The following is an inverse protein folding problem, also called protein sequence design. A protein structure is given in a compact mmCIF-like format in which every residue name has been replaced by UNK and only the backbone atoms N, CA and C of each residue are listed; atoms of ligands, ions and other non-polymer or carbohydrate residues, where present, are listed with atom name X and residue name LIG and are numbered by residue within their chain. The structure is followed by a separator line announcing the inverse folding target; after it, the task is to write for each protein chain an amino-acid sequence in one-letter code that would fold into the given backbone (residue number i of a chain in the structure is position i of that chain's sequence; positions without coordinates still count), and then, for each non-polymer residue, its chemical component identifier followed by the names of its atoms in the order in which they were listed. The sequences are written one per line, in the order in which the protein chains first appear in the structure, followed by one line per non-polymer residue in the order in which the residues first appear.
data_IF_272188999509
#
_entry.id   IF_272188999509
#
_cell.length_a   1.000
_cell.length_b   1.000
_cell.length_c   1.000
_cell.angle_alpha   90.00
_cell.angle_beta   90.00
_cell.angle_gamma   90.00
#
_symmetry.space_group_name_H-M   'P 1'
#
loop_
_entity.id
_entity.type
_entity.pdbx_description
1 polymer ?
2 non-polymer ?
3 non-polymer ?
4 water ?
#
# COMPACT_ATOMS: atom_id res chain seq x y z
N UNK A 64 -6.20 -9.26 -25.39
CA UNK A 64 -6.70 -8.07 -26.17
C UNK A 64 -5.52 -7.21 -26.70
N UNK A 65 -5.56 -6.86 -27.98
CA UNK A 65 -4.49 -6.08 -28.61
C UNK A 65 -4.56 -4.58 -28.26
N UNK A 66 -3.41 -3.96 -28.00
CA UNK A 66 -3.36 -2.52 -27.85
C UNK A 66 -3.65 -1.82 -29.19
N UNK A 67 -4.28 -0.63 -29.14
CA UNK A 67 -4.43 0.15 -30.37
C UNK A 67 -3.13 0.83 -30.71
N UNK A 68 -3.04 1.37 -31.93
CA UNK A 68 -1.94 2.25 -32.30
C UNK A 68 -1.84 3.40 -31.30
N UNK A 69 -0.63 3.69 -30.84
CA UNK A 69 -0.35 4.84 -29.99
C UNK A 69 0.93 5.50 -30.44
N UNK A 70 0.98 6.82 -30.27
CA UNK A 70 2.14 7.63 -30.58
C UNK A 70 2.72 8.12 -29.25
N UNK A 71 3.94 7.70 -28.94
CA UNK A 71 4.64 8.16 -27.74
C UNK A 71 6.15 8.12 -28.00
N UNK A 72 6.93 8.79 -27.15
CA UNK A 72 8.39 8.77 -27.32
C UNK A 72 9.00 7.37 -27.25
N UNK A 73 9.90 7.09 -28.18
CA UNK A 73 10.61 5.82 -28.21
C UNK A 73 11.43 5.65 -26.92
N UNK A 74 11.29 4.48 -26.24
CA UNK A 74 12.24 4.20 -25.14
C UNK A 74 13.68 4.08 -25.65
N UNK A 75 14.62 4.79 -25.02
CA UNK A 75 16.01 4.71 -25.47
C UNK A 75 16.83 3.77 -24.59
N UNK A 76 17.32 2.71 -25.21
CA UNK A 76 18.04 1.64 -24.53
C UNK A 76 19.31 2.14 -23.82
N UNK A 77 19.98 3.11 -24.42
CA UNK A 77 21.30 3.57 -23.95
C UNK A 77 21.19 4.88 -23.18
N UNK A 78 19.96 5.23 -22.77
CA UNK A 78 19.66 6.34 -21.87
C UNK A 78 18.80 5.81 -20.71
N UNK A 79 19.37 5.69 -19.51
CA UNK A 79 18.54 5.22 -18.38
C UNK A 79 17.45 6.22 -17.99
N UNK A 80 16.35 5.70 -17.44
CA UNK A 80 15.21 6.54 -17.04
C UNK A 80 15.62 7.41 -15.84
N UNK A 81 16.13 6.78 -14.80
CA UNK A 81 16.61 7.48 -13.63
C UNK A 81 18.06 7.06 -13.46
N UNK A 82 18.94 8.06 -13.31
CA UNK A 82 20.35 7.82 -12.99
C UNK A 82 20.62 7.90 -11.49
N UNK A 83 19.65 8.38 -10.71
CA UNK A 83 19.88 8.71 -9.28
C UNK A 83 19.38 7.69 -8.28
N UNK A 84 18.52 6.75 -8.73
CA UNK A 84 17.88 5.79 -7.86
C UNK A 84 17.84 4.42 -8.54
N UNK A 85 17.71 3.38 -7.71
CA UNK A 85 17.50 2.02 -8.17
C UNK A 85 16.05 1.86 -8.65
N UNK A 86 15.87 1.40 -9.90
CA UNK A 86 14.53 1.28 -10.49
C UNK A 86 14.09 -0.18 -10.69
N UNK A 87 14.95 -1.14 -10.32
CA UNK A 87 14.58 -2.54 -10.32
C UNK A 87 15.27 -3.25 -9.16
N UNK A 88 14.55 -4.17 -8.51
CA UNK A 88 15.11 -4.91 -7.38
C UNK A 88 16.02 -6.01 -7.92
N UNK A 89 16.85 -6.62 -7.04
CA UNK A 89 17.67 -7.75 -7.51
C UNK A 89 16.90 -9.04 -7.90
N UNK A 90 15.61 -9.11 -7.58
CA UNK A 90 14.72 -10.17 -8.05
C UNK A 90 13.83 -9.69 -9.22
N UNK A 91 14.23 -8.61 -9.87
CA UNK A 91 13.61 -8.10 -11.10
C UNK A 91 12.19 -7.58 -10.95
N UNK A 92 11.87 -7.06 -9.77
CA UNK A 92 10.62 -6.32 -9.56
C UNK A 92 10.92 -4.84 -9.83
N UNK A 93 10.10 -4.17 -10.66
CA UNK A 93 10.20 -2.72 -10.80
C UNK A 93 10.06 -1.99 -9.44
N UNK A 94 10.85 -0.93 -9.28
CA UNK A 94 10.69 0.04 -8.19
C UNK A 94 10.12 1.29 -8.87
N UNK A 95 8.94 1.70 -8.42
CA UNK A 95 8.14 2.70 -9.13
C UNK A 95 8.46 4.13 -8.68
N UNK A 96 9.16 4.86 -9.56
CA UNK A 96 9.51 6.27 -9.41
C UNK A 96 8.96 7.01 -10.61
N UNK A 97 8.74 8.31 -10.46
CA UNK A 97 8.37 9.12 -11.60
C UNK A 97 9.51 9.05 -12.62
N UNK A 98 9.14 8.90 -13.88
CA UNK A 98 10.11 8.75 -14.98
C UNK A 98 10.31 7.32 -15.45
N UNK A 99 9.82 6.34 -14.69
CA UNK A 99 10.01 4.94 -15.04
C UNK A 99 8.88 4.38 -15.86
N UNK A 100 7.75 5.09 -15.93
CA UNK A 100 6.55 4.57 -16.58
C UNK A 100 5.85 5.58 -17.49
N UNK A 101 5.28 5.04 -18.56
CA UNK A 101 4.36 5.76 -19.42
C UNK A 101 2.96 5.36 -19.03
N UNK A 102 2.30 6.24 -18.27
CA UNK A 102 0.94 6.01 -17.77
C UNK A 102 -0.11 5.80 -18.87
N UNK A 103 0.13 6.37 -20.07
CA UNK A 103 -0.79 6.16 -21.21
C UNK A 103 -0.80 4.71 -21.65
N UNK A 104 0.38 4.09 -21.71
CA UNK A 104 0.43 2.67 -22.06
C UNK A 104 -0.22 1.80 -20.98
N UNK A 105 0.13 2.07 -19.74
CA UNK A 105 -0.42 1.30 -18.62
C UNK A 105 -1.93 1.44 -18.46
N UNK A 106 -2.45 2.66 -18.60
CA UNK A 106 -3.89 2.89 -18.62
C UNK A 106 -4.62 2.07 -19.66
N UNK A 107 -4.07 2.01 -20.87
CA UNK A 107 -4.63 1.21 -21.94
C UNK A 107 -4.65 -0.27 -21.56
N UNK A 108 -3.52 -0.78 -21.05
CA UNK A 108 -3.43 -2.17 -20.64
C UNK A 108 -4.48 -2.52 -19.60
N UNK A 109 -4.62 -1.69 -18.56
CA UNK A 109 -5.54 -2.01 -17.48
C UNK A 109 -7.01 -1.74 -17.84
N UNK A 110 -7.27 -0.71 -18.67
CA UNK A 110 -8.64 -0.48 -19.14
C UNK A 110 -9.12 -1.62 -20.03
N UNK A 111 -8.23 -2.18 -20.84
CA UNK A 111 -8.63 -3.31 -21.71
C UNK A 111 -8.99 -4.57 -20.93
N UNK A 112 -8.56 -4.65 -19.68
CA UNK A 112 -8.97 -5.73 -18.79
C UNK A 112 -10.17 -5.34 -17.91
N UNK A 113 -10.66 -4.10 -18.04
CA UNK A 113 -11.75 -3.56 -17.22
C UNK A 113 -11.47 -3.77 -15.75
N UNK A 114 -10.29 -3.34 -15.36
CA UNK A 114 -9.77 -3.60 -14.03
C UNK A 114 -10.57 -2.85 -12.98
N UNK A 115 -10.83 -3.52 -11.85
CA UNK A 115 -11.45 -2.88 -10.70
C UNK A 115 -10.48 -2.91 -9.52
N UNK A 116 -10.29 -1.73 -8.91
CA UNK A 116 -9.42 -1.61 -7.77
C UNK A 116 -10.18 -1.32 -6.48
N UNK A 117 -9.90 -2.14 -5.47
CA UNK A 117 -10.45 -1.91 -4.13
C UNK A 117 -9.45 -1.12 -3.28
N UNK A 118 -9.94 -0.18 -2.51
CA UNK A 118 -9.12 0.58 -1.59
C UNK A 118 -9.69 0.45 -0.20
N UNK A 119 -8.93 -0.15 0.72
CA UNK A 119 -9.36 -0.33 2.11
C UNK A 119 -8.77 0.72 3.01
N UNK A 120 -9.60 1.22 3.93
CA UNK A 120 -9.12 2.17 4.90
C UNK A 120 -9.91 1.93 6.18
N UNK A 121 -9.21 2.03 7.31
CA UNK A 121 -9.81 1.92 8.64
C UNK A 121 -9.95 3.28 9.30
N UNK A 122 -11.17 3.57 9.76
CA UNK A 122 -11.48 4.84 10.40
C UNK A 122 -12.21 4.52 11.70
N UNK A 123 -11.44 4.22 12.73
CA UNK A 123 -11.95 3.69 14.00
C UNK A 123 -11.76 4.79 15.04
N UNK A 124 -12.78 4.95 15.88
CA UNK A 124 -12.86 5.96 16.91
C UNK A 124 -12.62 7.34 16.29
N UNK A 125 -11.66 8.10 16.77
CA UNK A 125 -11.48 9.49 16.36
C UNK A 125 -10.93 9.64 14.94
N UNK A 126 -10.41 8.56 14.38
CA UNK A 126 -9.88 8.60 13.00
C UNK A 126 -10.93 8.75 11.88
N UNK A 127 -12.22 8.68 12.21
CA UNK A 127 -13.29 9.12 11.26
C UNK A 127 -13.14 10.55 10.75
N UNK A 128 -12.54 11.41 11.56
CA UNK A 128 -12.25 12.81 11.17
C UNK A 128 -11.38 12.94 9.91
N UNK A 129 -10.54 11.93 9.64
CA UNK A 129 -9.67 11.94 8.47
C UNK A 129 -10.33 11.54 7.14
N UNK A 130 -11.53 10.96 7.17
CA UNK A 130 -12.14 10.38 5.98
C UNK A 130 -12.48 11.39 4.91
N UNK A 131 -13.00 12.55 5.30
CA UNK A 131 -13.45 13.54 4.32
C UNK A 131 -12.32 13.89 3.34
N UNK A 132 -11.15 14.26 3.87
CA UNK A 132 -10.03 14.68 3.05
C UNK A 132 -9.42 13.51 2.30
N UNK A 133 -9.33 12.35 2.96
CA UNK A 133 -8.83 11.12 2.35
C UNK A 133 -9.62 10.81 1.07
N UNK A 134 -10.95 10.75 1.22
CA UNK A 134 -11.83 10.40 0.13
C UNK A 134 -11.90 11.49 -0.97
N UNK A 135 -11.97 12.78 -0.58
CA UNK A 135 -12.00 13.85 -1.58
C UNK A 135 -10.74 13.87 -2.40
N UNK A 136 -9.60 13.71 -1.75
CA UNK A 136 -8.33 13.72 -2.48
C UNK A 136 -8.17 12.41 -3.32
N UNK A 137 -8.67 11.27 -2.82
CA UNK A 137 -8.66 10.04 -3.63
C UNK A 137 -9.43 10.19 -4.94
N UNK A 138 -10.61 10.84 -4.85
CA UNK A 138 -11.37 11.20 -6.04
C UNK A 138 -10.58 11.99 -7.06
N UNK A 139 -9.68 12.87 -6.61
CA UNK A 139 -8.84 13.64 -7.52
C UNK A 139 -7.70 12.86 -8.13
N UNK A 140 -7.11 11.91 -7.40
CA UNK A 140 -5.81 11.35 -7.73
C UNK A 140 -5.68 9.82 -7.84
N UNK A 141 -6.64 9.06 -7.30
CA UNK A 141 -6.46 7.61 -7.14
C UNK A 141 -7.21 6.87 -8.23
N UNK A 142 -6.45 6.21 -9.12
CA UNK A 142 -7.02 5.39 -10.19
C UNK A 142 -8.12 6.08 -11.03
N UNK A 143 -7.95 7.37 -11.33
CA UNK A 143 -9.00 8.12 -12.06
C UNK A 143 -9.13 7.54 -13.48
N UNK A 144 -10.38 7.23 -13.87
CA UNK A 144 -10.67 6.60 -15.15
C UNK A 144 -10.94 5.11 -15.07
N UNK A 145 -10.59 4.50 -13.93
CA UNK A 145 -10.79 3.09 -13.65
C UNK A 145 -11.89 2.85 -12.65
N UNK A 146 -12.39 1.62 -12.59
CA UNK A 146 -13.41 1.25 -11.61
C UNK A 146 -12.73 1.15 -10.23
N UNK A 147 -13.33 1.82 -9.25
CA UNK A 147 -12.81 1.84 -7.90
C UNK A 147 -13.94 1.52 -6.92
N UNK A 148 -13.62 0.68 -5.94
CA UNK A 148 -14.51 0.36 -4.85
C UNK A 148 -13.78 0.71 -3.52
N UNK A 149 -14.25 1.76 -2.87
CA UNK A 149 -13.75 2.11 -1.53
C UNK A 149 -14.40 1.23 -0.48
N UNK A 150 -13.58 0.68 0.41
CA UNK A 150 -14.10 -0.07 1.55
C UNK A 150 -13.67 0.63 2.81
N UNK A 151 -14.64 1.23 3.49
CA UNK A 151 -14.40 1.97 4.74
C UNK A 151 -14.81 1.12 5.95
N UNK A 152 -13.80 0.68 6.70
CA UNK A 152 -14.02 -0.11 7.92
C UNK A 152 -14.13 0.86 9.08
N UNK A 153 -15.23 0.79 9.84
CA UNK A 153 -15.46 1.77 10.91
C UNK A 153 -16.35 1.22 12.01
N UNK A 154 -16.17 1.75 13.22
CA UNK A 154 -17.09 1.50 14.34
C UNK A 154 -18.24 2.53 14.41
N UNK A 155 -18.24 3.50 13.50
CA UNK A 155 -19.24 4.57 13.44
C UNK A 155 -19.76 4.78 12.02
N UNK A 156 -20.62 3.85 11.53
CA UNK A 156 -21.15 3.98 10.17
C UNK A 156 -21.86 5.31 9.84
N UNK A 157 -22.50 5.93 10.83
CA UNK A 157 -23.21 7.19 10.63
C UNK A 157 -22.25 8.38 10.48
N UNK A 158 -20.99 8.20 10.90
CA UNK A 158 -19.97 9.24 10.86
C UNK A 158 -19.18 9.28 9.54
N UNK A 159 -19.47 8.39 8.61
CA UNK A 159 -18.78 8.42 7.32
C UNK A 159 -19.34 9.63 6.53
N UNK A 160 -18.47 10.58 6.09
CA UNK A 160 -18.98 11.76 5.34
C UNK A 160 -19.53 11.37 3.99
N UNK A 161 -20.50 12.15 3.49
CA UNK A 161 -21.12 11.91 2.20
C UNK A 161 -20.26 12.56 1.12
N UNK A 162 -19.33 11.79 0.56
CA UNK A 162 -18.42 12.32 -0.45
C UNK A 162 -18.95 11.98 -1.84
N UNK A 163 -19.01 13.00 -2.69
CA UNK A 163 -19.50 12.82 -4.07
C UNK A 163 -18.45 12.11 -4.91
N UNK A 164 -18.85 11.00 -5.52
CA UNK A 164 -17.95 10.16 -6.29
C UNK A 164 -18.14 10.29 -7.82
N UNK A 165 -17.02 10.20 -8.55
CA UNK A 165 -17.06 10.13 -9.97
C UNK A 165 -17.73 8.86 -10.47
N UNK A 166 -18.09 8.85 -11.74
CA UNK A 166 -18.71 7.69 -12.34
C UNK A 166 -17.80 6.45 -12.25
N UNK A 167 -18.41 5.30 -12.00
CA UNK A 167 -17.69 4.03 -11.95
C UNK A 167 -16.96 3.79 -10.65
N UNK A 168 -17.33 4.57 -9.62
CA UNK A 168 -16.68 4.53 -8.33
C UNK A 168 -17.74 4.38 -7.27
N UNK A 169 -17.51 3.47 -6.32
CA UNK A 169 -18.50 3.26 -5.23
C UNK A 169 -17.82 3.09 -3.90
N UNK A 170 -18.61 3.24 -2.85
CA UNK A 170 -18.12 3.15 -1.49
C UNK A 170 -19.05 2.24 -0.69
N UNK A 171 -18.43 1.36 0.07
CA UNK A 171 -19.11 0.45 0.98
C UNK A 171 -18.55 0.72 2.39
N UNK A 172 -19.45 0.75 3.37
CA UNK A 172 -19.12 0.92 4.76
C UNK A 172 -19.25 -0.44 5.45
N UNK A 173 -18.22 -0.84 6.15
CA UNK A 173 -18.12 -2.13 6.78
C UNK A 173 -17.96 -1.88 8.27
N UNK A 174 -18.98 -2.27 9.06
CA UNK A 174 -18.98 -2.01 10.49
C UNK A 174 -18.14 -3.07 11.17
N UNK A 175 -17.21 -2.61 11.98
CA UNK A 175 -16.32 -3.50 12.73
C UNK A 175 -16.20 -3.04 14.17
N UNK A 176 -15.77 -3.94 15.04
CA UNK A 176 -15.45 -3.57 16.43
C UNK A 176 -14.23 -2.64 16.56
N UNK A 177 -14.28 -1.74 17.53
CA UNK A 177 -13.16 -0.89 17.94
C UNK A 177 -12.43 -1.58 19.08
N UNK A 178 -11.12 -1.82 18.95
CA UNK A 178 -10.29 -2.27 20.06
C UNK A 178 -9.85 -1.06 20.89
N UNK A 179 -9.61 -1.26 22.18
CA UNK A 179 -9.24 -0.17 23.09
C UNK A 179 -7.84 0.39 22.77
N UNK A 180 -6.88 -0.51 22.59
CA UNK A 180 -5.51 -0.11 22.30
C UNK A 180 -5.33 0.20 20.82
N UNK A 181 -4.69 1.33 20.52
CA UNK A 181 -4.42 1.70 19.13
C UNK A 181 -3.54 0.67 18.44
N UNK A 182 -2.64 0.04 19.20
CA UNK A 182 -1.77 -1.03 18.68
C UNK A 182 -2.63 -2.16 18.11
N UNK A 183 -3.67 -2.53 18.84
CA UNK A 183 -4.60 -3.58 18.38
C UNK A 183 -5.51 -3.14 17.24
N UNK A 184 -5.92 -1.89 17.26
CA UNK A 184 -6.69 -1.35 16.14
C UNK A 184 -5.82 -1.51 14.87
N UNK A 185 -4.58 -1.06 14.96
CA UNK A 185 -3.63 -1.15 13.83
C UNK A 185 -3.45 -2.60 13.40
N UNK A 186 -3.14 -3.46 14.36
CA UNK A 186 -2.80 -4.86 14.11
C UNK A 186 -3.94 -5.69 13.53
N UNK A 187 -5.13 -5.51 14.08
CA UNK A 187 -6.34 -6.26 13.68
C UNK A 187 -6.86 -5.89 12.27
N UNK A 188 -6.28 -4.87 11.65
CA UNK A 188 -6.56 -4.64 10.24
C UNK A 188 -6.26 -5.90 9.39
N UNK A 189 -5.21 -6.63 9.75
CA UNK A 189 -4.83 -7.83 8.96
C UNK A 189 -5.93 -8.89 9.00
N UNK A 190 -6.44 -9.20 10.21
CA UNK A 190 -7.56 -10.13 10.36
C UNK A 190 -8.79 -9.69 9.58
N UNK A 191 -9.15 -8.41 9.73
CA UNK A 191 -10.34 -7.86 9.10
C UNK A 191 -10.20 -7.84 7.57
N UNK A 192 -9.06 -7.42 7.05
CA UNK A 192 -8.87 -7.47 5.61
C UNK A 192 -8.98 -8.90 5.10
N UNK A 193 -8.34 -9.85 5.80
CA UNK A 193 -8.36 -11.25 5.37
C UNK A 193 -9.80 -11.82 5.36
N UNK A 194 -10.53 -11.58 6.44
CA UNK A 194 -11.93 -12.05 6.57
C UNK A 194 -12.79 -11.54 5.38
N UNK A 195 -12.58 -10.28 4.98
CA UNK A 195 -13.35 -9.68 3.88
C UNK A 195 -12.89 -10.05 2.48
N UNK A 196 -11.61 -10.46 2.34
CA UNK A 196 -11.14 -11.14 1.11
C UNK A 196 -11.95 -12.42 0.88
N UNK A 197 -12.15 -13.17 1.98
CA UNK A 197 -12.82 -14.49 2.03
C UNK A 197 -14.17 -14.58 1.30
N UNK A 198 -14.87 -13.46 1.13
CA UNK A 198 -16.04 -13.45 0.23
C UNK A 198 -16.11 -12.19 -0.62
N UNK A 199 -16.25 -11.05 0.04
CA UNK A 199 -16.61 -9.81 -0.64
C UNK A 199 -15.63 -9.35 -1.72
N UNK A 200 -14.35 -9.23 -1.35
CA UNK A 200 -13.34 -8.68 -2.26
C UNK A 200 -13.11 -9.61 -3.44
N UNK A 201 -13.12 -10.91 -3.19
CA UNK A 201 -12.93 -11.88 -4.28
C UNK A 201 -13.86 -11.68 -5.46
N UNK A 202 -15.14 -11.42 -5.18
CA UNK A 202 -16.15 -11.20 -6.22
C UNK A 202 -16.22 -9.78 -6.80
N UNK A 203 -15.72 -8.77 -6.08
CA UNK A 203 -15.99 -7.36 -6.42
C UNK A 203 -14.81 -6.59 -7.00
N UNK A 204 -13.57 -6.96 -6.65
CA UNK A 204 -12.40 -6.25 -7.22
C UNK A 204 -11.34 -7.22 -7.73
N UNK A 205 -10.41 -6.72 -8.57
CA UNK A 205 -9.24 -7.48 -9.04
C UNK A 205 -7.98 -7.28 -8.16
N UNK A 206 -7.84 -6.05 -7.67
CA UNK A 206 -6.73 -5.64 -6.82
C UNK A 206 -7.24 -4.95 -5.57
N UNK A 207 -6.43 -5.05 -4.53
CA UNK A 207 -6.69 -4.41 -3.28
C UNK A 207 -5.48 -3.57 -2.94
N UNK A 208 -5.75 -2.33 -2.52
CA UNK A 208 -4.77 -1.36 -2.01
C UNK A 208 -5.20 -1.07 -0.56
N UNK A 209 -4.28 -1.28 0.37
CA UNK A 209 -4.55 -1.17 1.81
C UNK A 209 -3.73 -0.05 2.42
N UNK A 210 -4.41 1.01 2.88
CA UNK A 210 -3.75 2.22 3.34
C UNK A 210 -4.22 2.76 4.66
N UNK A 211 -3.36 3.55 5.28
CA UNK A 211 -3.70 4.39 6.43
C UNK A 211 -4.68 5.53 6.01
N UNK A 212 -5.56 5.92 6.93
CA UNK A 212 -6.57 6.94 6.68
C UNK A 212 -6.09 8.38 6.91
N UNK A 213 -5.10 8.58 7.80
CA UNK A 213 -4.64 9.93 8.17
C UNK A 213 -3.59 10.47 7.20
N UNK A 214 -4.04 10.52 5.95
CA UNK A 214 -3.22 10.75 4.78
C UNK A 214 -4.08 11.52 3.78
N UNK A 215 -3.43 12.10 2.80
CA UNK A 215 -4.10 12.70 1.65
C UNK A 215 -3.33 12.43 0.37
N UNK A 216 -4.06 12.30 -0.71
CA UNK A 216 -3.46 12.22 -2.04
C UNK A 216 -3.19 13.63 -2.51
N UNK A 217 -1.97 13.86 -2.95
CA UNK A 217 -1.59 15.14 -3.55
C UNK A 217 -1.21 15.04 -5.03
N UNK A 218 -1.01 13.82 -5.53
CA UNK A 218 -0.60 13.68 -6.91
C UNK A 218 -0.99 12.29 -7.35
N UNK A 219 -0.78 12.03 -8.64
CA UNK A 219 -1.27 10.81 -9.27
C UNK A 219 -0.86 9.52 -8.53
N UNK A 220 -1.82 8.66 -8.18
CA UNK A 220 -1.55 7.27 -7.76
C UNK A 220 -2.46 6.38 -8.62
N UNK A 221 -1.85 5.67 -9.57
CA UNK A 221 -2.59 4.93 -10.59
C UNK A 221 -2.14 3.50 -10.80
N UNK A 222 -2.46 3.00 -11.99
CA UNK A 222 -2.30 1.58 -12.31
C UNK A 222 -0.86 1.11 -12.38
N UNK A 223 0.10 2.05 -12.40
CA UNK A 223 1.51 1.74 -12.27
C UNK A 223 1.84 0.94 -11.00
N UNK A 224 1.03 1.05 -9.97
CA UNK A 224 1.31 0.31 -8.75
C UNK A 224 0.83 -1.15 -8.79
N UNK A 225 -0.07 -1.46 -9.73
CA UNK A 225 -0.78 -2.73 -9.73
C UNK A 225 0.08 -3.88 -10.22
N UNK A 226 -0.06 -5.00 -9.50
CA UNK A 226 0.86 -6.14 -9.61
C UNK A 226 0.34 -7.19 -8.63
N UNK A 227 0.85 -8.45 -8.72
CA UNK A 227 0.37 -9.44 -7.74
C UNK A 227 0.59 -9.09 -6.28
N UNK A 228 1.74 -8.50 -5.97
CA UNK A 228 2.06 -8.13 -4.59
C UNK A 228 3.01 -6.95 -4.57
N UNK A 229 2.62 -5.86 -3.92
CA UNK A 229 3.55 -4.76 -3.71
C UNK A 229 3.67 -4.30 -2.27
N UNK A 230 4.84 -3.78 -1.96
CA UNK A 230 5.08 -3.01 -0.76
C UNK A 230 5.63 -1.66 -1.13
N UNK A 231 5.74 -0.78 -0.15
CA UNK A 231 6.17 0.61 -0.36
C UNK A 231 7.33 0.90 0.56
N UNK A 232 8.35 1.56 0.03
CA UNK A 232 9.50 1.96 0.82
C UNK A 232 9.11 3.01 1.83
N UNK A 233 9.32 2.68 3.10
CA UNK A 233 9.07 3.58 4.19
C UNK A 233 9.88 4.87 3.99
N UNK A 234 9.25 6.04 4.19
CA UNK A 234 9.98 7.29 3.93
C UNK A 234 11.16 7.61 4.89
N UNK A 235 11.13 7.07 6.10
CA UNK A 235 12.21 7.27 7.06
C UNK A 235 13.48 6.46 6.86
N UNK A 236 13.47 5.49 5.95
CA UNK A 236 14.53 4.47 5.90
C UNK A 236 15.00 4.09 4.49
N UNK A 237 14.47 4.71 3.45
CA UNK A 237 14.84 4.35 2.07
C UNK A 237 16.33 4.54 1.80
N UNK A 238 16.97 5.48 2.53
CA UNK A 238 18.43 5.68 2.45
C UNK A 238 19.28 4.96 3.50
N UNK A 239 18.69 4.13 4.34
CA UNK A 239 19.39 3.50 5.47
C UNK A 239 19.96 2.16 5.11
N UNK A 240 20.97 1.79 5.88
CA UNK A 240 21.53 0.46 5.81
C UNK A 240 20.63 -0.51 6.58
N UNK A 241 20.62 -1.78 6.19
CA UNK A 241 19.71 -2.77 6.81
C UNK A 241 19.86 -2.90 8.34
N UNK A 242 21.09 -2.76 8.85
CA UNK A 242 21.36 -2.77 10.30
C UNK A 242 20.51 -1.73 11.04
N UNK A 243 20.30 -0.57 10.41
CA UNK A 243 19.54 0.52 11.00
C UNK A 243 18.01 0.35 10.88
N UNK A 244 17.54 -0.54 10.00
CA UNK A 244 16.10 -0.75 9.85
C UNK A 244 15.48 -1.18 11.18
N UNK A 245 14.30 -0.66 11.47
CA UNK A 245 13.60 -1.01 12.72
C UNK A 245 12.77 -2.30 12.64
N UNK A 246 13.32 -3.35 12.03
CA UNK A 246 12.71 -4.68 12.07
C UNK A 246 12.64 -5.16 13.52
N UNK A 247 11.76 -6.12 13.78
CA UNK A 247 11.73 -6.79 15.07
C UNK A 247 13.01 -7.63 15.20
N UNK A 248 13.75 -7.41 16.28
CA UNK A 248 15.06 -8.05 16.51
C UNK A 248 15.08 -9.13 17.60
N UNK A 249 13.94 -9.40 18.23
CA UNK A 249 13.88 -10.46 19.24
C UNK A 249 13.53 -11.79 18.58
N UNK A 250 14.46 -12.80 18.66
CA UNK A 250 14.13 -14.13 18.11
C UNK A 250 12.87 -14.77 18.65
N UNK A 251 12.37 -14.31 19.80
CA UNK A 251 11.13 -14.86 20.39
C UNK A 251 9.87 -14.48 19.57
N UNK A 252 9.97 -13.44 18.73
CA UNK A 252 8.85 -12.99 17.91
C UNK A 252 8.88 -13.64 16.53
N UNK A 253 7.69 -13.98 16.02
CA UNK A 253 7.53 -14.47 14.64
C UNK A 253 8.03 -13.45 13.60
N UNK A 254 8.07 -12.16 13.95
CA UNK A 254 8.53 -11.13 13.00
C UNK A 254 10.06 -10.94 12.96
N UNK A 255 10.80 -11.73 13.75
CA UNK A 255 12.25 -11.58 13.86
C UNK A 255 12.96 -11.58 12.51
N UNK A 256 13.82 -10.59 12.29
CA UNK A 256 14.74 -10.58 11.14
C UNK A 256 16.12 -10.21 11.72
N UNK A 257 17.16 -11.02 11.45
CA UNK A 257 18.51 -10.65 11.94
C UNK A 257 19.15 -9.50 11.20
N UNK A 258 20.20 -8.94 11.81
CA UNK A 258 20.86 -7.74 11.31
C UNK A 258 21.45 -7.88 9.92
N UNK A 259 21.80 -9.11 9.53
CA UNK A 259 22.36 -9.39 8.23
C UNK A 259 21.32 -9.79 7.16
N UNK A 260 20.04 -9.64 7.45
CA UNK A 260 18.99 -9.90 6.45
C UNK A 260 18.11 -8.68 6.23
N UNK A 261 17.42 -8.68 5.09
CA UNK A 261 16.53 -7.60 4.74
C UNK A 261 16.90 -6.96 3.43
N UNK A 262 15.89 -6.71 2.61
CA UNK A 262 16.05 -5.96 1.38
C UNK A 262 15.75 -4.49 1.58
N UNK A 263 14.55 -4.21 2.11
CA UNK A 263 14.04 -2.87 2.34
C UNK A 263 13.22 -2.86 3.62
N UNK A 264 12.97 -1.66 4.13
CA UNK A 264 12.03 -1.45 5.22
C UNK A 264 10.75 -0.90 4.58
N UNK A 265 9.76 -1.78 4.50
CA UNK A 265 8.46 -1.44 3.90
C UNK A 265 7.53 -0.80 4.94
N UNK A 266 6.75 0.16 4.48
CA UNK A 266 5.78 0.85 5.34
C UNK A 266 4.50 0.06 5.49
N UNK A 267 4.02 -0.08 6.73
CA UNK A 267 2.71 -0.72 6.97
C UNK A 267 1.50 0.06 6.48
N UNK A 268 1.72 1.31 6.10
CA UNK A 268 0.67 2.22 5.70
C UNK A 268 0.24 2.15 4.22
N UNK A 269 0.94 1.37 3.42
CA UNK A 269 0.66 1.26 1.98
C UNK A 269 1.19 -0.05 1.42
N UNK A 270 0.29 -1.00 1.19
CA UNK A 270 0.61 -2.28 0.52
C UNK A 270 -0.61 -2.77 -0.23
N UNK A 271 -0.39 -3.75 -1.08
CA UNK A 271 -1.53 -4.33 -1.80
C UNK A 271 -1.12 -5.37 -2.81
N UNK A 272 -2.03 -5.63 -3.73
CA UNK A 272 -1.80 -6.63 -4.74
C UNK A 272 -3.08 -7.21 -5.27
N UNK A 273 -2.99 -8.37 -5.91
CA UNK A 273 -4.18 -9.14 -6.25
C UNK A 273 -4.92 -9.57 -4.96
N UNK A 274 -6.21 -9.78 -5.06
CA UNK A 274 -6.99 -10.19 -3.89
C UNK A 274 -6.37 -11.47 -3.29
N UNK A 275 -6.03 -12.45 -4.14
CA UNK A 275 -5.42 -13.71 -3.67
C UNK A 275 -4.12 -13.46 -2.86
N UNK A 276 -3.26 -12.57 -3.34
CA UNK A 276 -1.97 -12.38 -2.69
C UNK A 276 -2.11 -11.55 -1.42
N UNK A 277 -3.03 -10.60 -1.44
CA UNK A 277 -3.31 -9.81 -0.24
C UNK A 277 -3.94 -10.69 0.84
N UNK A 278 -4.88 -11.56 0.44
CA UNK A 278 -5.47 -12.56 1.38
C UNK A 278 -4.38 -13.42 2.04
N UNK A 279 -3.41 -13.87 1.24
CA UNK A 279 -2.27 -14.65 1.76
C UNK A 279 -1.43 -13.85 2.76
N UNK A 280 -1.05 -12.64 2.36
CA UNK A 280 -0.25 -11.78 3.22
C UNK A 280 -0.99 -11.50 4.53
N UNK A 281 -2.26 -11.09 4.44
CA UNK A 281 -2.95 -10.63 5.63
C UNK A 281 -3.21 -11.80 6.59
N UNK A 282 -3.57 -12.95 6.02
CA UNK A 282 -3.74 -14.19 6.78
C UNK A 282 -2.45 -14.61 7.47
N UNK A 283 -1.32 -14.55 6.76
CA UNK A 283 -0.02 -14.91 7.31
C UNK A 283 0.38 -13.98 8.46
N UNK A 284 0.15 -12.68 8.28
CA UNK A 284 0.52 -11.69 9.30
C UNK A 284 -0.36 -11.83 10.54
N UNK A 285 -1.67 -12.01 10.35
CA UNK A 285 -2.59 -12.21 11.49
C UNK A 285 -2.22 -13.47 12.27
N UNK A 286 -1.95 -14.57 11.56
CA UNK A 286 -1.55 -15.81 12.24
C UNK A 286 -0.23 -15.63 13.02
N UNK A 287 0.74 -14.89 12.45
CA UNK A 287 2.00 -14.62 13.14
C UNK A 287 1.76 -13.80 14.39
N UNK A 288 0.86 -12.84 14.29
CA UNK A 288 0.53 -11.98 15.42
C UNK A 288 -0.14 -12.78 16.52
N UNK A 289 -1.02 -13.73 16.15
CA UNK A 289 -1.68 -14.62 17.14
C UNK A 289 -0.70 -15.54 17.87
N UNK A 290 0.29 -16.07 17.16
CA UNK A 290 1.38 -16.85 17.78
C UNK A 290 2.19 -16.01 18.79
N UNK A 291 2.56 -14.80 18.36
CA UNK A 291 3.23 -13.82 19.27
C UNK A 291 2.42 -13.51 20.54
N UNK A 292 1.10 -13.33 20.38
CA UNK A 292 0.20 -13.07 21.50
C UNK A 292 0.21 -14.23 22.46
N UNK A 293 -0.01 -15.43 21.96
CA UNK A 293 0.06 -16.63 22.81
C UNK A 293 1.41 -16.77 23.54
N UNK A 294 2.48 -16.21 22.96
CA UNK A 294 3.82 -16.24 23.57
C UNK A 294 4.18 -14.99 24.40
N UNK A 295 3.21 -14.10 24.59
CA UNK A 295 3.38 -12.90 25.38
C UNK A 295 4.36 -11.88 24.86
N UNK A 296 4.37 -11.68 23.54
CA UNK A 296 5.26 -10.73 22.90
C UNK A 296 4.49 -9.98 21.82
N UNK A 297 4.81 -8.69 21.66
CA UNK A 297 4.18 -7.83 20.67
C UNK A 297 5.31 -7.18 19.90
N UNK A 298 5.30 -7.33 18.58
CA UNK A 298 6.36 -6.80 17.72
C UNK A 298 6.54 -5.30 17.88
N UNK A 299 7.77 -4.85 17.70
CA UNK A 299 8.17 -3.45 17.96
C UNK A 299 7.29 -2.43 17.19
N UNK A 300 7.00 -2.74 15.92
CA UNK A 300 6.14 -1.90 15.10
C UNK A 300 4.91 -2.69 14.58
N UNK A 301 4.47 -3.65 15.37
CA UNK A 301 3.13 -4.15 15.28
C UNK A 301 2.94 -4.78 13.91
N UNK A 302 1.82 -4.50 13.27
CA UNK A 302 1.54 -5.06 11.94
C UNK A 302 2.67 -4.79 10.94
N UNK A 303 3.30 -3.61 11.01
CA UNK A 303 4.41 -3.30 10.10
C UNK A 303 5.61 -4.23 10.26
N UNK A 304 5.88 -4.71 11.47
CA UNK A 304 6.95 -5.67 11.68
C UNK A 304 6.66 -7.00 10.99
N UNK A 305 5.42 -7.47 11.10
CA UNK A 305 5.01 -8.71 10.43
C UNK A 305 4.95 -8.56 8.91
N UNK A 306 4.49 -7.41 8.42
CA UNK A 306 4.55 -7.12 6.99
C UNK A 306 5.96 -7.26 6.44
N UNK A 307 6.92 -6.66 7.14
CA UNK A 307 8.29 -6.76 6.71
C UNK A 307 8.86 -8.17 6.71
N UNK A 308 8.49 -8.96 7.71
CA UNK A 308 8.92 -10.36 7.74
C UNK A 308 8.31 -11.10 6.53
N UNK A 309 7.03 -10.83 6.23
CA UNK A 309 6.36 -11.51 5.14
C UNK A 309 7.03 -11.21 3.80
N UNK A 310 7.33 -9.93 3.58
CA UNK A 310 7.87 -9.45 2.32
C UNK A 310 9.34 -9.81 2.12
N UNK A 311 10.07 -10.06 3.21
CA UNK A 311 11.43 -10.61 3.12
C UNK A 311 11.39 -12.02 2.52
N UNK A 312 10.45 -12.84 2.96
CA UNK A 312 10.36 -14.26 2.60
C UNK A 312 9.51 -14.54 1.34
N UNK A 313 8.66 -13.58 1.00
CA UNK A 313 7.75 -13.63 -0.16
C UNK A 313 7.91 -12.28 -0.87
N UNK A 314 8.82 -12.23 -1.86
CA UNK A 314 9.30 -10.95 -2.37
C UNK A 314 8.17 -10.31 -3.16
N UNK A 315 7.99 -8.99 -3.03
CA UNK A 315 6.94 -8.34 -3.78
C UNK A 315 7.29 -8.28 -5.27
N UNK A 316 6.28 -8.27 -6.12
CA UNK A 316 6.47 -8.17 -7.57
C UNK A 316 6.62 -6.72 -8.09
N UNK A 317 6.28 -5.72 -7.26
CA UNK A 317 6.71 -4.33 -7.47
C UNK A 317 6.99 -3.74 -6.11
N UNK A 318 7.88 -2.75 -6.10
CA UNK A 318 8.10 -1.92 -4.92
C UNK A 318 7.78 -0.50 -5.29
N UNK A 319 7.00 0.18 -4.45
CA UNK A 319 6.71 1.60 -4.64
C UNK A 319 7.77 2.47 -3.92
N UNK A 320 8.25 3.50 -4.62
CA UNK A 320 9.14 4.50 -4.03
C UNK A 320 8.41 5.30 -2.93
N UNK A 321 9.18 6.04 -2.13
CA UNK A 321 8.55 6.90 -1.12
C UNK A 321 7.74 8.09 -1.65
N UNK A 322 7.72 8.33 -2.96
CA UNK A 322 6.70 9.19 -3.54
C UNK A 322 5.29 8.82 -3.03
N UNK A 323 5.08 7.51 -2.84
CA UNK A 323 3.80 6.92 -2.49
C UNK A 323 3.50 6.88 -0.98
N UNK A 324 4.45 7.27 -0.14
CA UNK A 324 4.26 7.28 1.29
C UNK A 324 5.25 8.27 1.91
N UNK A 325 4.78 9.47 2.20
CA UNK A 325 5.70 10.56 2.58
C UNK A 325 5.16 11.39 3.75
N UNK A 326 6.07 12.07 4.45
CA UNK A 326 5.70 13.06 5.47
C UNK A 326 6.54 14.31 5.25
N UNK A 327 5.94 15.33 4.65
CA UNK A 327 6.66 16.54 4.29
C UNK A 327 7.09 17.40 5.47
N UNK A 328 6.29 17.38 6.53
CA UNK A 328 6.61 18.10 7.75
C UNK A 328 7.91 17.55 8.37
N UNK A 329 8.05 16.23 8.44
CA UNK A 329 9.23 15.60 9.06
C UNK A 329 10.45 15.50 8.14
N UNK A 330 10.21 15.39 6.82
CA UNK A 330 11.31 15.03 5.90
C UNK A 330 11.56 15.99 4.74
N UNK A 331 10.73 17.02 4.61
CA UNK A 331 10.91 18.03 3.57
C UNK A 331 10.52 17.49 2.21
N UNK A 332 11.18 18.00 1.18
CA UNK A 332 10.93 17.57 -0.19
C UNK A 332 12.30 17.40 -0.87
N UNK A 333 12.92 16.23 -0.70
CA UNK A 333 14.19 15.95 -1.35
C UNK A 333 14.15 15.95 -2.86
N UNK A 334 15.29 16.24 -3.46
CA UNK A 334 15.40 16.31 -4.92
C UNK A 334 15.09 14.97 -5.58
N UNK A 335 15.38 13.87 -4.90
CA UNK A 335 15.11 12.53 -5.43
C UNK A 335 13.59 12.22 -5.57
N UNK A 336 12.75 12.97 -4.85
CA UNK A 336 11.27 12.91 -5.01
C UNK A 336 10.73 13.96 -5.97
N UNK A 337 10.44 13.54 -7.19
CA UNK A 337 9.88 14.44 -8.20
C UNK A 337 8.41 14.74 -7.97
N UNK A 338 7.70 13.83 -7.28
CA UNK A 338 6.30 14.03 -6.93
C UNK A 338 6.13 13.53 -5.52
N UNK A 339 5.24 14.19 -4.77
CA UNK A 339 4.73 13.69 -3.49
C UNK A 339 3.28 13.30 -3.73
N UNK A 340 3.02 11.99 -3.75
CA UNK A 340 1.70 11.48 -4.20
C UNK A 340 0.72 11.26 -3.06
N UNK A 341 1.18 10.68 -1.95
CA UNK A 341 0.31 10.26 -0.85
C UNK A 341 1.08 10.58 0.41
N UNK A 342 0.54 11.51 1.18
CA UNK A 342 1.30 12.17 2.26
C UNK A 342 0.54 12.19 3.60
N UNK A 343 1.30 12.19 4.69
CA UNK A 343 0.76 12.38 6.07
C UNK A 343 0.07 13.73 6.18
N UNK A 344 -1.05 13.77 6.88
CA UNK A 344 -1.80 15.01 7.10
C UNK A 344 -1.06 15.95 8.08
#
# INVERSE_FOLDING_TARGET
MAEVLRTLAGKPKCHALRPMILFLIMLVLVLFGYGVLSPRSLMPGSLERGFCMAVREPDHLQRVSLPRMVYPQPKVLTPCRKDVLVVTPWLAPIVWEGTFNIDILNEQFRLQNTTIGLTVFAIKKYVAFLKLFLETAEKHFMVGHRVHYYVFTDQPAAVPRVTLGTGRQLSVLEVRAYKRWQDVSMRRMEMISDFCERRFLSEVDYLVCVDVDMEFRDHVGVEILTPLFGTLHPGFYGSSREAFTYERRPQSQAYIPKDEGDFYYGGAFFGGSVQEVQRLTRACHQAMMVDQANGIEAVWHDESHLNKYLLRHKPTKVLSPEYLWDQQLLGWPAVLRKLRFTAVPKNHQAVRNP
#
